data_IF_767456819477
#
_entry.id   IF_767456819477
#
_cell.length_a   1.000
_cell.length_b   1.000
_cell.length_c   1.000
_cell.angle_alpha   90.00
_cell.angle_beta   90.00
_cell.angle_gamma   90.00
#
_symmetry.space_group_name_H-M   'P 1'
#
loop_
_entity.id
_entity.type
_entity.pdbx_description
1 polymer ?
#
# COMPACT_ATOMS: atom_id res chain seq x y z
N UNK A 1 9.22 11.69 -3.61
CA UNK A 1 8.96 10.57 -4.01
C UNK A 1 8.39 11.22 -5.24
N UNK A 2 8.93 10.80 -6.22
CA UNK A 2 7.78 10.75 -7.68
C UNK A 2 6.54 10.50 -7.88
N UNK A 3 5.78 10.87 -8.91
CA UNK A 3 4.70 11.24 -9.07
C UNK A 3 4.32 10.01 -9.01
N UNK A 4 2.88 9.56 -8.49
CA UNK A 4 2.37 7.88 -8.93
C UNK A 4 1.74 7.44 -10.00
N UNK A 5 2.42 6.58 -10.90
CA UNK A 5 1.78 6.36 -11.91
C UNK A 5 0.03 6.09 -11.99
N UNK A 6 -0.10 5.60 -10.78
CA UNK A 6 -1.74 5.07 -10.61
C UNK A 6 -2.12 5.34 -9.06
N UNK A 7 -2.90 6.01 -8.66
CA UNK A 7 -3.56 6.25 -7.42
C UNK A 7 -4.68 5.85 -7.08
N UNK A 8 -5.42 5.55 -5.84
CA UNK A 8 -6.78 5.29 -5.72
C UNK A 8 -6.54 5.55 -4.46
N UNK A 9 -7.65 6.60 -3.79
CA UNK A 9 -8.13 6.87 -2.19
C UNK A 9 -9.20 6.16 -2.05
N UNK A 10 -9.52 6.29 -0.83
CA UNK A 10 -11.24 5.24 -0.18
C UNK A 10 -11.28 5.62 1.01
N UNK A 11 -12.36 5.17 1.84
CA UNK A 11 -12.71 4.73 3.10
C UNK A 11 -13.44 3.78 3.29
N UNK A 12 -12.89 2.96 4.28
CA UNK A 12 -13.63 1.60 5.01
C UNK A 12 -14.24 2.49 6.45
N UNK A 13 -15.67 1.60 6.70
CA UNK A 13 -15.91 1.88 8.12
C UNK A 13 -15.15 0.33 8.74
N UNK A 14 -14.95 0.44 9.84
CA UNK A 14 -14.44 -0.56 10.49
C UNK A 14 -14.74 -0.41 12.26
N UNK A 15 -15.62 -1.02 12.58
CA UNK A 15 -16.08 -0.67 14.52
C UNK A 15 -16.58 0.51 14.60
N UNK A 16 -17.22 1.05 13.19
CA UNK A 16 -18.28 2.38 13.47
C UNK A 16 -16.71 3.59 13.43
N UNK A 17 -15.92 3.20 13.05
CA UNK A 17 -14.39 4.53 12.56
C UNK A 17 -14.66 4.37 11.49
N UNK A 18 -14.52 5.84 10.57
CA UNK A 18 -13.83 5.72 9.26
C UNK A 18 -12.68 6.20 9.17
N UNK A 19 -12.14 4.93 8.19
CA UNK A 19 -10.33 4.58 8.18
C UNK A 19 -10.20 5.13 6.35
N UNK A 20 -9.40 6.36 6.56
CA UNK A 20 -9.33 6.53 5.16
C UNK A 20 -7.85 5.57 4.77
N UNK A 21 -7.94 5.79 3.34
CA UNK A 21 -6.80 4.71 2.80
C UNK A 21 -6.32 5.48 1.38
N UNK A 22 -4.83 5.29 1.10
CA UNK A 22 -4.52 5.48 -0.27
C UNK A 22 -3.29 4.64 -0.39
N UNK A 23 -3.76 4.43 -1.77
CA UNK A 23 -2.81 3.69 -2.75
C UNK A 23 -2.34 4.31 -3.96
N UNK A 24 -1.03 4.38 -3.48
CA UNK A 24 0.35 4.62 -4.85
C UNK A 24 0.82 4.09 -6.15
N UNK A 25 0.87 3.46 -6.69
CA UNK A 25 1.61 2.86 -7.76
C UNK A 25 3.03 3.50 -8.30
N UNK A 26 4.28 2.92 -8.30
CA UNK A 26 5.02 3.13 -8.71
C UNK A 26 6.22 2.30 -9.27
N UNK A 27 7.26 2.60 -10.13
CA UNK A 27 7.97 2.06 -10.61
C UNK A 27 8.50 1.11 -9.87
N UNK A 28 8.87 0.04 -10.07
CA UNK A 28 9.76 -0.82 -9.05
C UNK A 28 11.40 -0.15 -8.83
N UNK A 29 11.71 0.01 -8.04
CA UNK A 29 13.19 0.32 -8.21
C UNK A 29 14.57 -0.18 -8.51
N UNK A 30 14.67 -1.64 -8.04
CA UNK A 30 15.42 -2.73 -8.34
C UNK A 30 15.08 -3.33 -10.23
N UNK A 31 13.53 -3.57 -10.33
CA UNK A 31 13.43 -4.26 -11.65
C UNK A 31 12.47 -3.59 -12.65
N UNK A 32 13.42 -3.10 -13.80
CA UNK A 32 12.64 -2.21 -15.08
C UNK A 32 11.49 -3.16 -15.61
N UNK A 33 10.14 -2.00 -15.96
CA UNK A 33 9.44 -2.53 -16.10
C UNK A 33 8.48 -3.44 -14.81
N UNK A 34 8.62 -3.05 -13.96
CA UNK A 34 7.85 -4.07 -13.17
C UNK A 34 7.18 -2.42 -11.76
N UNK A 35 6.25 -2.88 -11.51
CA UNK A 35 4.95 -1.96 -10.49
C UNK A 35 5.23 -2.25 -9.18
N UNK A 36 5.23 -1.65 -7.93
CA UNK A 36 5.00 -1.42 -6.90
C UNK A 36 4.17 -0.88 -6.39
N UNK A 37 3.23 -0.49 -4.97
CA UNK A 37 2.64 -0.09 -4.50
C UNK A 37 2.46 0.48 -3.27
N UNK A 38 3.07 1.62 -3.01
CA UNK A 38 2.72 2.05 -1.45
C UNK A 38 1.06 2.52 -0.55
N UNK A 39 0.98 1.30 0.60
CA UNK A 39 -0.25 2.24 0.86
C UNK A 39 -0.53 3.09 2.06
N UNK A 40 -1.48 3.77 2.38
CA UNK A 40 -0.96 5.06 3.74
C UNK A 40 -2.57 4.19 4.33
N UNK A 41 -2.72 4.34 6.12
CA UNK A 41 -3.76 3.96 6.25
C UNK A 41 -4.13 4.99 7.16
N UNK A 42 -4.88 6.07 7.67
CA UNK A 42 -5.31 7.22 8.59
C UNK A 42 -3.90 8.00 7.89
N UNK A 43 -3.18 8.17 6.87
CA UNK A 43 -2.76 9.01 6.42
C UNK A 43 -1.17 8.82 7.20
N UNK A 44 -1.12 7.24 7.35
CA UNK A 44 0.01 6.65 8.01
C UNK A 44 0.96 5.95 6.98
N UNK A 45 1.70 6.32 6.39
CA UNK A 45 2.34 5.05 4.79
C UNK A 45 2.78 4.15 5.48
N UNK A 46 2.30 2.97 5.48
CA UNK A 46 2.64 1.32 5.96
C UNK A 46 3.97 1.22 5.39
N UNK A 47 5.19 0.45 6.37
CA UNK A 47 5.81 0.10 5.65
C UNK A 47 6.37 -1.66 5.95
N UNK A 48 7.02 -2.10 4.78
CA UNK A 48 7.37 -3.34 4.74
C UNK A 48 7.90 -3.58 5.99
N UNK A 49 7.31 -4.96 7.11
CA UNK A 49 7.77 -5.51 8.27
C UNK A 49 9.00 -6.22 8.11
N UNK A 50 9.30 -6.53 6.61
CA UNK A 50 10.78 -7.49 6.57
C UNK A 50 11.86 -6.89 6.81
N UNK A 51 12.92 -7.15 7.79
CA UNK A 51 14.03 -6.90 7.78
C UNK A 51 14.93 -6.82 6.29
N UNK A 52 15.25 -6.02 6.16
CA UNK A 52 16.19 -5.41 4.61
C UNK A 52 15.31 -5.09 3.24
N UNK A 53 15.36 -3.69 3.83
CA UNK A 53 16.25 -2.93 2.69
C UNK A 53 16.21 -1.04 2.89
N UNK A 54 17.37 -0.78 2.54
CA UNK A 54 17.53 0.61 2.69
C UNK A 54 17.15 0.89 1.08
N UNK A 55 16.31 2.13 1.31
CA UNK A 55 16.25 2.59 0.01
C UNK A 55 14.47 3.27 -0.08
N UNK A 56 13.66 2.15 -0.13
CA UNK A 56 11.84 2.58 -0.64
C UNK A 56 11.30 1.53 0.48
N UNK A 57 11.27 1.67 2.14
CA UNK A 57 10.45 0.34 2.78
C UNK A 57 9.45 0.44 2.70
N UNK A 58 8.64 1.31 1.84
CA UNK A 58 7.25 1.72 1.97
C UNK A 58 6.66 1.02 0.73
N UNK A 59 7.30 0.58 -0.08
CA UNK A 59 7.00 -0.31 -1.35
C UNK A 59 6.74 -1.56 -1.49
N UNK A 60 5.37 -1.88 -1.87
CA UNK A 60 4.81 -3.59 -1.59
C UNK A 60 4.90 -4.34 -3.40
N UNK A 61 5.00 -5.64 -3.38
CA UNK A 61 5.14 -6.12 -4.11
C UNK A 61 5.85 -5.98 -5.22
N UNK A 62 5.95 -6.74 -6.31
CA UNK A 62 6.05 -6.96 -8.18
C UNK A 62 5.57 -7.18 -8.67
N UNK A 63 4.87 -6.20 -9.85
CA UNK A 63 3.92 -6.55 -10.58
C UNK A 63 4.12 -6.53 -11.92
N UNK A 64 3.63 -7.04 -13.27
CA UNK A 64 4.30 -6.69 -14.34
C UNK A 64 3.27 -5.37 -14.79
N UNK A 65 2.08 -4.96 -13.96
CA UNK A 65 1.12 -3.89 -14.60
C UNK A 65 1.13 -2.63 -14.08
N UNK A 66 0.77 -1.30 -13.91
CA UNK A 66 0.49 -0.66 -13.08
C UNK A 66 -1.08 -1.00 -11.82
N UNK A 67 -1.83 -1.34 -13.31
CA UNK A 67 -3.47 -1.99 -12.61
C UNK A 67 -3.21 -3.07 -11.60
N UNK A 68 -2.80 -4.25 -11.89
CA UNK A 68 -2.17 -5.12 -10.67
C UNK A 68 -1.61 -4.80 -9.49
N UNK A 69 -0.28 -4.18 -9.58
CA UNK A 69 -0.03 -2.99 -8.42
C UNK A 69 -0.92 -2.57 -7.27
N UNK A 70 -2.21 -1.76 -8.68
CA UNK A 70 -3.41 -0.89 -7.56
C UNK A 70 -4.09 -1.75 -6.81
N UNK A 71 -4.47 -2.60 -7.65
CA UNK A 71 -5.52 -3.53 -7.05
C UNK A 71 -5.39 -4.08 -6.38
N UNK A 72 -4.23 -4.99 -6.40
CA UNK A 72 -3.17 -5.61 -5.17
C UNK A 72 -3.19 -5.10 -3.62
N UNK A 73 -2.74 -3.32 -3.92
CA UNK A 73 -2.83 -2.13 -2.81
C UNK A 73 -4.25 -2.28 -2.48
N UNK A 74 -4.91 -1.94 -3.20
CA UNK A 74 -6.68 -1.57 -2.62
C UNK A 74 -7.30 -2.71 -2.25
N UNK A 75 -6.84 -3.75 -2.39
CA UNK A 75 -7.27 -5.17 -2.01
C UNK A 75 -6.59 -5.35 -0.46
N UNK A 76 -5.35 -5.14 -0.42
CA UNK A 76 -5.01 -5.22 0.76
C UNK A 76 -5.48 -3.45 1.84
N UNK A 77 -5.97 -2.75 1.19
CA UNK A 77 -6.25 -1.60 2.10
C UNK A 77 -7.93 -1.93 2.91
N UNK A 78 -8.29 -2.66 2.07
CA UNK A 78 -9.87 -3.36 2.61
C UNK A 78 -9.43 -4.30 3.55
N UNK A 79 -8.56 -5.31 3.17
CA UNK A 79 -8.48 -6.88 3.90
C UNK A 79 -7.81 -6.08 5.29
N UNK A 80 -6.38 -4.93 5.19
CA UNK A 80 -6.11 -4.88 6.17
C UNK A 80 -6.20 -4.88 7.63
N UNK A 81 -6.15 -5.68 8.39
CA UNK A 81 -6.84 -6.01 9.94
C UNK A 81 -5.94 -4.84 10.66
N UNK A 82 -6.12 -3.26 10.73
CA UNK A 82 -5.48 -3.11 11.67
C UNK A 82 -5.99 -2.73 12.67
N UNK A 83 -7.53 -3.63 13.25
CA UNK A 83 -7.71 -4.33 14.84
C UNK A 83 -7.76 -5.91 14.73
N UNK A 84 -6.70 -6.58 14.39
CA UNK A 84 -6.34 -8.15 15.13
C UNK A 84 -5.17 -7.78 16.38
N UNK A 85 -4.70 -6.97 16.95
CA UNK A 85 -3.83 -6.53 17.83
C UNK A 85 -4.09 -5.82 18.89
N UNK A 86 -5.28 -5.16 18.75
CA UNK A 86 -6.02 -4.32 19.97
C UNK A 86 -7.24 -5.15 20.87
N UNK A 87 -7.18 -6.25 20.51
CA UNK A 87 -8.45 -6.79 21.64
C UNK A 87 -7.53 -8.57 21.89
N UNK A 88 -6.39 -8.01 22.67
CA UNK A 88 -5.72 -9.35 23.30
C UNK A 88 -5.52 -9.13 24.70
#
# INVERSE_FOLDING_TARGET
MDKPILEKDGTKSECGINVTWYVAVHPHPLLNGKYSYAIAIHNVLERNPFPIADFDSCLFGCYDTAHQALDAGVKEAQINPMIADIIK
#
